data_IF_061731204914
#
_entry.id   IF_061731204914
#
_cell.length_a   1.000
_cell.length_b   1.000
_cell.length_c   1.000
_cell.angle_alpha   90.00
_cell.angle_beta   90.00
_cell.angle_gamma   90.00
#
_symmetry.space_group_name_H-M   'P 1'
#
loop_
_entity.id
_entity.type
_entity.pdbx_description
1 polymer ?
#
# COMPACT_ATOMS: atom_id res chain seq x y z
N UNK A 1 3.56 -1.29 -11.39
CA UNK A 1 4.51 -1.49 -12.71
C UNK A 1 3.98 -2.71 -13.43
N UNK A 2 3.34 -4.00 -13.11
CA UNK A 2 2.44 -5.15 -13.55
C UNK A 2 1.18 -4.91 -13.74
N UNK A 3 0.75 -4.58 -11.83
CA UNK A 3 -0.52 -5.31 -11.25
C UNK A 3 -1.19 -3.70 -11.20
N UNK A 4 -0.33 -2.41 -11.10
CA UNK A 4 -1.29 -1.77 -10.72
C UNK A 4 -0.98 -1.40 -9.16
N UNK A 5 -0.77 -2.21 -8.60
CA UNK A 5 -1.07 -1.65 -6.76
C UNK A 5 0.29 -2.54 -6.26
N UNK A 6 -0.03 -2.46 -4.78
CA UNK A 6 1.44 -3.19 -3.94
C UNK A 6 0.27 -3.81 -2.68
N UNK A 7 -0.69 -4.21 -3.11
CA UNK A 7 -1.85 -4.78 -1.61
C UNK A 7 -1.11 -5.56 -1.11
N UNK A 8 -1.77 -6.50 -0.18
CA UNK A 8 -1.81 -7.66 0.59
C UNK A 8 -1.39 -8.98 -0.35
N UNK A 9 -2.26 -8.88 -1.33
CA UNK A 9 -2.75 -10.08 -2.72
C UNK A 9 -1.40 -9.94 -3.35
N UNK A 10 -0.80 -8.72 -3.54
CA UNK A 10 0.73 -8.89 -4.52
C UNK A 10 1.59 -9.48 -3.98
N UNK A 11 2.02 -9.86 -2.60
CA UNK A 11 2.95 -10.76 -1.75
C UNK A 11 2.32 -11.97 -1.57
N UNK A 12 1.27 -12.56 -2.17
CA UNK A 12 1.18 -13.99 -2.44
C UNK A 12 2.10 -14.70 -3.54
N UNK A 13 2.15 -15.90 -2.79
CA UNK A 13 3.31 -17.16 -3.28
C UNK A 13 3.15 -16.91 -4.79
N UNK A 14 1.96 -17.44 -5.75
CA UNK A 14 1.59 -17.28 -6.92
C UNK A 14 1.88 -15.75 -7.41
N UNK A 15 1.83 -14.53 -7.10
CA UNK A 15 2.54 -13.29 -7.30
C UNK A 15 3.91 -13.36 -7.62
N UNK A 16 4.37 -13.64 -6.70
CA UNK A 16 5.67 -13.65 -6.34
C UNK A 16 7.04 -14.74 -7.24
N UNK A 17 6.05 -15.66 -7.65
CA UNK A 17 6.44 -16.40 -8.78
C UNK A 17 6.22 -16.23 -9.94
N UNK A 18 5.27 -15.55 -10.28
CA UNK A 18 4.54 -14.91 -11.63
C UNK A 18 5.88 -14.94 -12.34
N UNK A 19 6.19 -15.18 -13.58
CA UNK A 19 7.07 -15.30 -14.68
C UNK A 19 7.17 -13.69 -15.01
N UNK A 20 6.87 -13.12 -15.73
CA UNK A 20 6.83 -11.92 -15.65
C UNK A 20 6.85 -10.68 -14.36
N UNK A 21 6.71 -10.66 -13.30
CA UNK A 21 7.28 -10.03 -12.25
C UNK A 21 8.33 -11.06 -12.24
N UNK A 22 8.77 -12.01 -12.56
CA UNK A 22 10.09 -11.98 -11.78
C UNK A 22 11.62 -11.63 -13.37
N UNK A 23 10.36 -11.97 -14.23
CA UNK A 23 11.72 -11.34 -15.53
C UNK A 23 11.22 -9.65 -15.41
N UNK A 24 10.57 -9.15 -14.74
CA UNK A 24 10.56 -7.69 -14.54
C UNK A 24 11.80 -7.22 -13.26
N UNK A 25 11.77 -7.80 -12.24
CA UNK A 25 12.26 -8.12 -10.73
C UNK A 25 14.04 -8.09 -11.19
N UNK A 26 14.27 -9.22 -12.38
CA UNK A 26 15.57 -9.19 -12.67
C UNK A 26 16.48 -8.28 -13.51
N UNK A 27 15.82 -7.46 -13.89
CA UNK A 27 16.00 -5.99 -14.44
C UNK A 27 16.17 -4.57 -13.33
N UNK A 28 15.71 -4.97 -12.37
CA UNK A 28 16.10 -3.89 -11.02
C UNK A 28 17.72 -3.76 -10.82
N UNK A 29 17.97 -2.63 -10.58
CA UNK A 29 19.50 -2.68 -9.86
C UNK A 29 19.61 -1.37 -9.03
N UNK A 30 20.01 -1.29 -7.73
CA UNK A 30 20.04 -0.41 -7.00
C UNK A 30 21.39 0.67 -7.06
N UNK A 31 21.58 1.70 -6.64
CA UNK A 31 22.58 2.51 -6.22
C UNK A 31 22.48 3.20 -4.78
N UNK A 32 23.28 3.28 -4.59
CA UNK A 32 23.27 3.82 -3.32
C UNK A 32 23.44 5.25 -3.37
N UNK A 33 22.65 6.14 -2.63
CA UNK A 33 22.65 7.39 -2.55
C UNK A 33 23.21 7.98 -1.65
N UNK A 34 24.84 8.90 -1.88
CA UNK A 34 25.02 9.11 -0.54
C UNK A 34 24.87 10.26 0.08
N UNK A 35 24.13 11.16 -0.74
CA UNK A 35 23.31 12.28 -0.01
C UNK A 35 21.62 12.11 0.65
N UNK A 36 21.61 10.68 0.89
CA UNK A 36 20.28 10.50 1.21
C UNK A 36 19.70 11.02 2.72
N UNK A 37 19.03 11.43 2.83
CA UNK A 37 18.62 12.37 3.72
C UNK A 37 17.93 10.91 5.17
N UNK A 38 17.79 9.81 4.77
CA UNK A 38 17.66 8.89 5.49
C UNK A 38 18.56 9.12 7.62
N UNK A 39 17.83 9.10 8.62
CA UNK A 39 16.30 8.54 8.38
C UNK A 39 15.73 9.29 8.78
N UNK A 40 16.07 10.49 8.71
CA UNK A 40 15.12 11.51 8.62
C UNK A 40 14.00 11.64 7.78
N UNK A 41 14.66 11.89 6.44
CA UNK A 41 13.40 11.31 5.69
C UNK A 41 13.65 10.13 4.72
N UNK A 42 12.46 9.35 4.47
CA UNK A 42 12.51 8.45 3.32
C UNK A 42 11.61 8.08 2.26
N UNK A 43 13.02 8.54 0.96
CA UNK A 43 12.95 9.11 -0.68
C UNK A 43 12.76 7.70 -0.99
N UNK A 44 12.10 7.92 -2.30
CA UNK A 44 12.22 7.00 -3.41
C UNK A 44 12.36 7.87 -4.44
N UNK A 45 13.56 6.69 -5.50
CA UNK A 45 13.87 7.54 -7.01
C UNK A 45 13.78 6.39 -8.04
N UNK A 46 12.84 6.39 -8.93
CA UNK A 46 13.50 5.13 -9.92
C UNK A 46 13.17 5.80 -10.94
N UNK A 47 14.16 5.02 -12.15
CA UNK A 47 14.69 5.35 -13.18
C UNK A 47 14.58 3.98 -13.90
N UNK A 48 13.92 4.56 -15.59
CA UNK A 48 13.27 3.10 -16.09
C UNK A 48 13.80 3.78 -17.71
N UNK A 49 14.93 3.06 -18.42
CA UNK A 49 15.15 2.73 -19.74
C UNK A 49 14.44 2.10 -20.31
N UNK A 50 13.70 2.20 -21.16
CA UNK A 50 12.51 1.84 -22.74
C UNK A 50 13.64 1.38 -23.07
N UNK A 51 12.58 0.33 -24.27
CA UNK A 51 14.03 -0.34 -25.04
C UNK A 51 13.77 0.48 -26.67
N UNK A 52 13.19 1.68 -26.74
CA UNK A 52 13.36 2.73 -27.53
C UNK A 52 14.61 3.60 -27.05
N UNK A 53 15.16 3.84 -26.11
CA UNK A 53 16.30 3.93 -25.37
C UNK A 53 15.73 5.51 -24.75
N UNK A 54 14.67 5.14 -24.50
CA UNK A 54 13.91 6.93 -23.73
C UNK A 54 13.96 6.59 -22.10
N UNK A 55 14.07 7.66 -21.89
CA UNK A 55 14.10 7.48 -19.91
C UNK A 55 13.17 8.17 -19.47
N UNK A 56 12.65 7.79 -18.84
CA UNK A 56 11.72 8.01 -17.83
C UNK A 56 12.09 7.64 -16.20
N UNK A 57 11.73 9.14 -15.30
CA UNK A 57 12.10 9.07 -13.78
C UNK A 57 11.09 9.49 -12.83
N UNK A 58 11.09 9.24 -11.51
CA UNK A 58 10.09 9.79 -11.11
C UNK A 58 11.04 9.76 -9.23
N UNK A 59 10.09 10.73 -8.84
CA UNK A 59 10.89 10.96 -7.79
C UNK A 59 9.48 11.09 -6.15
N UNK A 60 10.00 10.62 -4.71
CA UNK A 60 9.22 10.78 -3.84
C UNK A 60 9.71 11.31 -2.95
N UNK A 61 9.57 12.02 -2.22
CA UNK A 61 10.37 13.31 -1.49
C UNK A 61 10.17 11.95 0.10
N UNK A 62 9.22 11.79 0.73
CA UNK A 62 8.63 11.84 1.43
C UNK A 62 7.70 9.80 1.64
N UNK A 63 7.66 9.07 2.20
CA UNK A 63 6.56 7.82 2.15
C UNK A 63 4.96 8.54 2.26
N UNK A 64 4.38 8.20 1.19
CA UNK A 64 3.03 8.18 1.57
C UNK A 64 2.15 7.66 2.55
N UNK A 65 1.20 8.41 2.74
CA UNK A 65 0.36 8.19 4.22
C UNK A 65 1.54 8.56 5.48
N UNK A 66 2.47 9.12 5.53
CA UNK A 66 3.48 9.13 6.23
C UNK A 66 3.00 11.28 6.66
N UNK A 67 3.32 11.74 7.77
CA UNK A 67 2.77 13.00 8.06
C UNK A 67 3.24 14.11 7.13
N UNK A 68 3.61 14.18 5.78
CA UNK A 68 4.05 14.97 5.07
C UNK A 68 3.09 14.80 4.21
N UNK A 69 2.61 13.79 3.52
CA UNK A 69 1.52 13.38 2.93
C UNK A 69 0.49 12.34 3.07
N UNK A 70 -0.34 13.05 4.46
CA UNK A 70 -1.19 11.88 4.66
C UNK A 70 -2.46 11.31 3.88
N UNK A 71 -2.82 10.09 4.28
CA UNK A 71 -3.84 9.15 3.19
C UNK A 71 -5.30 9.91 3.26
N UNK A 72 -6.02 10.19 2.42
CA UNK A 72 -7.58 10.77 2.69
C UNK A 72 -8.48 9.40 3.62
N UNK A 73 -9.33 10.28 4.23
CA UNK A 73 -10.33 9.28 4.31
C UNK A 73 -10.72 8.26 3.74
N UNK A 74 -11.06 8.15 2.37
CA UNK A 74 -11.54 6.99 1.72
C UNK A 74 -10.10 6.01 1.63
N UNK A 75 -9.17 6.50 1.76
CA UNK A 75 -8.16 5.74 0.69
C UNK A 75 -7.93 4.92 2.01
N UNK A 76 -7.97 5.33 3.43
CA UNK A 76 -8.07 4.39 4.63
C UNK A 76 -8.81 3.76 4.52
N UNK A 77 -10.22 3.97 4.25
CA UNK A 77 -11.12 3.55 4.55
C UNK A 77 -11.38 1.93 3.07
N UNK A 78 -10.65 2.16 1.60
CA UNK A 78 -10.38 1.08 0.87
C UNK A 78 -8.86 0.20 1.65
N UNK A 79 -8.07 1.04 1.94
CA UNK A 79 -6.70 0.01 2.69
C UNK A 79 -7.43 -0.76 3.95
N UNK A 80 -8.45 -0.17 4.71
CA UNK A 80 -8.95 -0.98 5.72
C UNK A 80 -9.66 -2.40 4.97
N UNK A 81 -10.98 -2.02 4.54
CA UNK A 81 -11.31 -2.75 3.47
C UNK A 81 -10.61 -4.09 2.61
N UNK A 82 -9.92 -3.55 2.04
CA UNK A 82 -8.73 -4.47 1.47
C UNK A 82 -8.34 -5.52 2.47
N UNK A 83 -7.44 -4.73 3.70
CA UNK A 83 -6.91 -5.70 4.99
C UNK A 83 -7.96 -6.50 5.38
N UNK A 84 -9.43 -6.14 5.53
CA UNK A 84 -10.33 -7.12 5.96
C UNK A 84 -10.31 -8.43 4.88
N UNK A 85 -10.45 -7.75 3.78
CA UNK A 85 -11.01 -9.21 3.13
C UNK A 85 -9.86 -9.90 2.71
N UNK A 86 -8.91 -9.69 2.81
CA UNK A 86 -7.53 -10.40 2.67
C UNK A 86 -7.48 -11.31 4.17
N UNK A 87 -7.57 -11.03 5.73
CA UNK A 87 -8.00 -11.25 6.87
C UNK A 87 -8.92 -12.76 6.61
N UNK A 88 -9.77 -12.67 5.79
CA UNK A 88 -10.70 -13.48 5.16
C UNK A 88 -12.17 -12.45 5.93
N UNK A 89 -12.49 -11.81 6.26
CA UNK A 89 -13.91 -11.02 6.12
C UNK A 89 -14.65 -11.08 4.92
N UNK A 90 -15.71 -11.11 5.24
CA UNK A 90 -17.08 -11.00 3.95
C UNK A 90 -16.99 -9.70 4.11
N UNK A 91 -17.81 -9.27 3.28
CA UNK A 91 -18.46 -7.80 2.85
C UNK A 91 -18.98 -6.69 3.98
N UNK A 92 -20.12 -7.96 4.37
CA UNK A 92 -20.71 -7.55 5.66
C UNK A 92 -20.52 -7.10 6.57
N UNK A 93 -19.48 -7.77 7.17
CA UNK A 93 -18.15 -7.64 8.28
C UNK A 93 -18.17 -6.54 8.78
N UNK A 94 -17.03 -6.24 7.05
CA UNK A 94 -15.86 -4.92 7.04
C UNK A 94 -16.75 -3.57 7.35
N UNK A 95 -17.87 -3.92 6.27
CA UNK A 95 -18.54 -2.70 6.17
C UNK A 95 -19.11 -2.45 7.83
N UNK A 96 -20.09 -3.43 8.57
CA UNK A 96 -20.18 -3.20 9.84
C UNK A 96 -19.05 -2.68 10.79
N UNK A 97 -17.77 -3.79 10.95
CA UNK A 97 -16.94 -2.63 11.58
C UNK A 97 -16.59 -1.30 10.99
N UNK A 98 -16.21 -0.97 10.26
CA UNK A 98 -16.12 0.55 9.58
C UNK A 98 -17.10 1.35 9.85
N UNK A 99 -18.36 0.80 9.56
CA UNK A 99 -19.74 2.04 10.58
C UNK A 99 -19.58 1.98 11.92
N UNK A 100 -19.17 1.49 12.72
CA UNK A 100 -18.85 1.14 14.06
C UNK A 100 -17.71 2.30 14.63
N UNK A 101 -16.62 2.15 13.79
CA UNK A 101 -15.29 2.71 13.85
C UNK A 101 -15.16 4.31 13.63
N UNK A 102 -16.30 4.64 12.30
CA UNK A 102 -16.86 5.53 12.38
C UNK A 102 -17.89 6.78 13.34
N UNK A 103 -18.48 5.98 14.41
CA UNK A 103 -19.62 6.05 15.14
C UNK A 103 -18.70 5.99 16.04
N UNK A 104 -17.63 5.98 16.42
CA UNK A 104 -16.73 5.63 17.94
C UNK A 104 -16.34 6.85 18.50
N UNK A 105 -16.32 7.75 17.80
CA UNK A 105 -16.09 9.48 18.76
C UNK A 105 -17.51 9.74 19.18
N UNK A 106 -18.84 9.50 18.81
CA UNK A 106 -19.49 10.34 19.45
C UNK A 106 -20.58 8.99 19.73
N UNK A 107 -20.50 8.19 20.01
CA UNK A 107 -20.76 6.84 20.26
C UNK A 107 -21.30 7.04 22.39
N UNK A 108 -22.89 7.20 22.80
CA UNK A 108 -22.52 6.99 24.14
C UNK A 108 -22.05 5.59 24.92
N UNK A 109 -22.35 4.24 23.81
CA UNK A 109 -21.55 3.25 24.49
C UNK A 109 -21.40 2.62 22.77
N UNK A 110 -20.23 1.84 22.98
CA UNK A 110 -19.95 0.72 21.84
C UNK A 110 -20.02 -0.77 22.32
N UNK A 111 -20.58 -1.37 21.10
CA UNK A 111 -20.63 -3.20 21.04
C UNK A 111 -19.66 -3.32 19.93
N UNK A 112 -18.48 -3.63 20.87
CA UNK A 112 -17.54 -4.76 19.80
C UNK A 112 -17.92 -6.27 19.44
N UNK A 113 -18.89 -6.34 19.69
CA UNK A 113 -19.19 -8.20 19.50
C UNK A 113 -18.79 -8.29 17.56
N UNK A 114 -19.06 -7.14 16.71
CA UNK A 114 -19.09 -7.51 15.54
C UNK A 114 -17.38 -7.36 15.00
N UNK A 115 -16.63 -6.61 16.12
CA UNK A 115 -15.05 -6.98 15.72
C UNK A 115 -14.82 -8.13 16.17
N UNK A 116 -15.38 -9.30 16.83
CA UNK A 116 -14.43 -10.13 17.65
C UNK A 116 -14.99 -11.32 16.44
N UNK A 117 -14.05 -11.93 16.36
CA UNK A 117 -14.31 -13.25 15.16
C UNK A 117 -14.28 -14.38 16.02
#
# INVERSE_FOLDING_TARGET
MLRGDAGLTEYEESVVHDPAVRALAAKVRYVVDPDNPYPRQFTGHLRVTLKTGEVREASQGHFRGGREEPMSAEALEDKFTANCFYGGWDTHRARGALALLRALRTAPRVDLSELRG
#
